data_IF_249559190090
#
_entry.id   IF_249559190090
#
_cell.length_a   1.000
_cell.length_b   1.000
_cell.length_c   1.000
_cell.angle_alpha   90.00
_cell.angle_beta   90.00
_cell.angle_gamma   90.00
#
_symmetry.space_group_name_H-M   'P 1'
#
loop_
_entity.id
_entity.type
_entity.pdbx_description
1 polymer ?
#
# COMPACT_ATOMS: atom_id res chain seq x y z
N UNK A 1 22.13 -48.70 32.41
CA UNK A 1 22.62 -47.54 32.96
C UNK A 1 23.16 -46.34 32.23
N UNK A 2 22.63 -45.40 31.60
CA UNK A 2 22.73 -44.28 30.85
C UNK A 2 22.85 -43.01 31.45
N UNK A 3 24.61 -42.53 31.99
CA UNK A 3 24.08 -41.55 32.60
C UNK A 3 23.78 -40.18 31.87
N UNK A 4 22.55 -40.15 31.82
CA UNK A 4 21.99 -38.80 31.55
C UNK A 4 23.10 -37.65 32.25
N UNK A 5 23.75 -36.71 31.78
CA UNK A 5 24.53 -35.53 31.80
C UNK A 5 23.40 -34.52 31.15
N UNK A 6 23.61 -33.58 32.46
CA UNK A 6 22.53 -32.73 32.56
C UNK A 6 22.95 -31.33 31.79
N UNK A 7 22.75 -31.05 30.56
CA UNK A 7 22.66 -29.78 30.18
C UNK A 7 22.25 -28.48 29.95
N UNK A 8 23.05 -28.27 31.47
CA UNK A 8 22.36 -26.44 32.36
C UNK A 8 23.18 -25.63 32.00
N UNK A 9 24.34 -25.57 32.10
CA UNK A 9 25.32 -25.08 32.18
C UNK A 9 25.74 -24.39 30.57
N UNK A 10 25.41 -24.97 29.52
CA UNK A 10 25.64 -24.46 27.91
C UNK A 10 24.45 -23.30 27.87
N UNK A 11 23.16 -22.77 28.37
CA UNK A 11 22.41 -22.31 28.18
C UNK A 11 22.34 -20.34 28.14
N UNK A 12 23.64 -20.27 29.05
CA UNK A 12 23.56 -18.99 29.94
C UNK A 12 25.06 -18.38 29.32
N UNK A 13 25.79 -19.24 28.25
CA UNK A 13 26.97 -18.83 27.51
C UNK A 13 26.53 -18.53 26.13
N UNK A 14 25.33 -18.76 25.26
CA UNK A 14 24.43 -18.50 24.52
C UNK A 14 24.09 -17.47 24.28
N UNK A 15 24.09 -16.57 25.54
CA UNK A 15 23.17 -14.89 25.40
C UNK A 15 24.07 -14.06 24.87
N UNK A 16 25.70 -14.33 25.26
CA UNK A 16 26.23 -13.28 24.64
C UNK A 16 26.81 -13.32 23.34
N UNK A 17 26.63 -14.08 22.62
CA UNK A 17 27.19 -14.72 21.44
C UNK A 17 25.97 -13.52 20.18
N UNK A 18 24.93 -12.99 20.72
CA UNK A 18 24.13 -12.60 19.67
C UNK A 18 24.15 -11.16 19.47
N UNK A 19 24.95 -10.30 20.75
CA UNK A 19 24.95 -9.10 20.59
C UNK A 19 26.18 -8.74 19.12
N UNK A 20 27.90 -9.87 19.25
CA UNK A 20 28.43 -9.67 18.11
C UNK A 20 27.83 -9.58 17.04
N UNK A 21 26.47 -10.69 16.52
CA UNK A 21 26.52 -10.82 15.81
C UNK A 21 25.13 -10.02 15.01
N UNK A 22 24.23 -9.32 15.84
CA UNK A 22 24.46 -8.32 15.19
C UNK A 22 24.59 -6.72 14.99
N UNK A 23 25.65 -6.72 15.76
CA UNK A 23 26.81 -5.47 15.46
C UNK A 23 27.22 -5.87 14.21
N UNK A 24 27.92 -6.83 13.71
CA UNK A 24 28.22 -7.19 12.46
C UNK A 24 27.41 -7.49 11.46
N UNK A 25 26.16 -7.98 11.45
CA UNK A 25 25.36 -8.07 10.82
C UNK A 25 24.82 -5.97 10.10
N UNK A 26 25.03 -5.35 11.39
CA UNK A 26 24.88 -3.62 10.44
C UNK A 26 25.86 -3.12 9.55
N UNK A 27 27.29 -4.44 10.21
CA UNK A 27 28.53 -3.70 9.35
C UNK A 27 27.88 -4.13 7.81
N UNK A 28 27.67 -5.43 7.80
CA UNK A 28 27.59 -6.24 6.62
C UNK A 28 26.03 -5.30 5.59
N UNK A 29 25.25 -4.84 6.44
CA UNK A 29 23.83 -3.76 5.95
C UNK A 29 24.57 -2.86 5.30
N UNK A 30 25.92 -2.17 5.78
CA UNK A 30 26.02 -0.66 5.63
C UNK A 30 27.12 -1.38 4.01
N UNK A 31 27.59 -2.07 4.23
CA UNK A 31 28.35 -2.70 3.20
C UNK A 31 27.74 -3.15 1.64
N UNK A 32 26.56 -3.79 2.05
CA UNK A 32 25.75 -4.36 1.29
C UNK A 32 24.96 -3.15 0.46
N UNK A 33 24.70 -1.83 1.04
CA UNK A 33 24.07 -1.13 0.59
C UNK A 33 24.84 0.26 -0.20
N UNK A 34 26.37 -0.28 0.02
CA UNK A 34 27.44 0.72 -0.78
C UNK A 34 27.70 0.36 -2.00
N UNK A 35 27.94 -1.04 -1.80
CA UNK A 35 27.65 -2.32 -3.07
C UNK A 35 26.61 -1.86 -3.85
N UNK A 36 25.38 -1.77 -3.87
CA UNK A 36 24.20 -2.06 -4.46
C UNK A 36 23.81 -0.51 -4.84
N UNK A 37 24.49 0.56 -4.29
CA UNK A 37 24.12 1.60 -5.07
C UNK A 37 24.99 1.92 -6.40
N UNK A 38 24.19 2.28 -7.55
CA UNK A 38 22.67 2.46 -7.79
C UNK A 38 21.92 1.12 -7.56
N UNK A 39 21.01 1.16 -7.00
CA UNK A 39 20.26 -0.43 -6.82
C UNK A 39 18.72 -0.16 -8.08
N UNK A 40 19.17 -1.01 -9.24
CA UNK A 40 18.14 -1.37 -10.01
C UNK A 40 17.83 -2.52 -10.31
N UNK A 41 17.36 -3.59 -9.79
CA UNK A 41 17.22 -5.13 -10.04
C UNK A 41 16.68 -5.02 -11.44
N UNK A 42 15.59 -4.85 -11.72
CA UNK A 42 14.92 -4.93 -13.26
C UNK A 42 15.75 -4.86 -14.53
N UNK A 43 16.45 -3.31 -14.28
CA UNK A 43 17.50 -2.96 -15.17
C UNK A 43 18.33 -3.64 -15.00
N UNK A 44 19.30 -4.02 -14.36
CA UNK A 44 20.21 -5.32 -14.35
C UNK A 44 19.89 -6.66 -14.77
N UNK A 45 18.64 -7.02 -14.78
CA UNK A 45 18.07 -8.45 -15.39
C UNK A 45 17.75 -8.28 -16.93
N UNK A 46 17.57 -7.29 -17.18
CA UNK A 46 16.50 -7.10 -18.56
C UNK A 46 17.41 -6.51 -19.76
N UNK A 47 18.79 -5.84 -18.88
CA UNK A 47 19.97 -5.38 -19.78
C UNK A 47 19.46 -4.44 -20.90
N UNK A 48 19.91 -4.45 -21.78
CA UNK A 48 19.71 -3.26 -23.14
C UNK A 48 18.35 -3.04 -23.59
N UNK A 49 16.95 -4.42 -23.79
CA UNK A 49 16.12 -4.27 -23.57
C UNK A 49 15.10 -3.58 -22.63
N UNK A 50 15.48 -2.23 -23.12
CA UNK A 50 14.91 -1.22 -21.97
C UNK A 50 13.57 -1.30 -22.43
N UNK A 51 12.28 -1.98 -22.02
CA UNK A 51 10.86 -1.55 -22.17
C UNK A 51 10.64 0.37 -21.45
N UNK A 52 10.21 0.37 -21.85
CA UNK A 52 9.97 1.73 -21.12
C UNK A 52 9.65 2.21 -19.71
N UNK A 53 9.06 0.96 -19.07
CA UNK A 53 8.39 0.61 -17.54
C UNK A 53 9.52 0.36 -17.08
N UNK A 54 10.51 -0.26 -17.31
CA UNK A 54 11.44 -1.06 -16.08
C UNK A 54 12.00 0.20 -15.12
N UNK A 55 11.97 0.97 -15.38
CA UNK A 55 12.79 2.14 -14.58
C UNK A 55 11.53 2.69 -13.21
N UNK A 56 10.31 2.26 -14.09
CA UNK A 56 8.79 2.52 -12.90
C UNK A 56 8.85 1.15 -12.04
N UNK A 57 9.11 -0.04 -11.91
CA UNK A 57 9.48 -0.82 -11.11
C UNK A 57 10.74 -0.93 -10.39
N UNK A 58 11.80 -0.21 -10.97
CA UNK A 58 13.23 -0.22 -10.29
C UNK A 58 13.10 0.92 -9.01
N UNK A 59 12.08 2.08 -9.42
CA UNK A 59 11.65 2.60 -8.26
C UNK A 59 11.23 2.06 -7.30
N UNK A 60 10.12 1.40 -7.54
CA UNK A 60 8.84 1.13 -7.00
C UNK A 60 9.52 0.01 -5.58
N UNK A 61 10.14 -1.10 -6.77
CA UNK A 61 10.83 -2.43 -5.79
C UNK A 61 12.01 -2.47 -5.02
N UNK A 62 13.28 -1.17 -5.60
CA UNK A 62 14.48 -1.57 -5.35
C UNK A 62 14.56 -1.31 -4.22
N UNK A 63 13.78 -0.10 -3.68
CA UNK A 63 13.70 -0.07 -2.41
C UNK A 63 13.17 -0.79 -1.20
N UNK A 64 12.12 -1.24 -1.58
CA UNK A 64 11.45 -2.44 -0.63
C UNK A 64 12.23 -3.51 -0.60
N UNK A 65 12.92 -4.24 -2.01
CA UNK A 65 13.66 -5.49 -1.47
C UNK A 65 15.06 -5.08 -0.97
N UNK A 66 15.77 -4.15 -1.33
CA UNK A 66 16.85 -3.90 -0.36
C UNK A 66 16.54 -3.73 1.13
N UNK A 67 15.24 -3.12 1.38
CA UNK A 67 14.94 -3.08 3.14
C UNK A 67 14.52 -4.18 3.47
N UNK A 68 13.97 -5.08 2.71
CA UNK A 68 14.31 -6.30 2.94
C UNK A 68 15.12 -7.04 2.90
N UNK A 69 15.89 -6.85 2.70
CA UNK A 69 17.69 -7.55 2.34
C UNK A 69 18.33 -7.38 3.93
N UNK A 70 18.11 -5.93 4.30
CA UNK A 70 18.81 -5.74 5.41
C UNK A 70 18.14 -6.36 7.17
N UNK A 71 16.60 -6.13 6.83
CA UNK A 71 15.48 -6.96 7.33
C UNK A 71 16.41 -8.30 7.73
N UNK A 72 16.39 -8.80 6.86
CA UNK A 72 16.73 -10.14 6.83
C UNK A 72 17.98 -10.47 7.47
N UNK A 73 18.85 -9.53 6.81
CA UNK A 73 20.19 -9.78 7.73
C UNK A 73 20.49 -9.97 9.18
N UNK A 74 19.19 -8.64 9.63
CA UNK A 74 19.09 -8.46 11.00
C UNK A 74 18.90 -9.72 11.22
N UNK A 75 17.40 -10.13 10.76
CA UNK A 75 16.99 -11.61 11.63
C UNK A 75 17.85 -12.69 11.67
N UNK A 76 18.53 -13.15 10.69
CA UNK A 76 19.38 -14.44 10.51
C UNK A 76 20.58 -14.07 11.77
N UNK A 77 20.94 -13.07 11.87
CA UNK A 77 21.78 -12.97 13.05
C UNK A 77 21.48 -12.70 14.39
N UNK A 78 20.07 -12.74 14.58
CA UNK A 78 19.32 -12.70 15.72
C UNK A 78 18.67 -13.75 16.08
N UNK A 79 19.02 -15.46 15.20
CA UNK A 79 18.38 -16.34 15.30
C UNK A 79 19.05 -16.71 16.76
N UNK A 80 18.57 -17.32 17.76
CA UNK A 80 18.96 -18.26 18.57
C UNK A 80 18.72 -19.81 18.97
N UNK A 81 18.39 -20.54 17.86
CA UNK A 81 17.88 -21.71 17.50
C UNK A 81 18.56 -21.83 16.11
N UNK A 82 18.74 -23.24 15.80
CA UNK A 82 19.03 -23.20 14.00
C UNK A 82 17.29 -23.39 13.79
N UNK A 83 17.35 -23.27 11.92
CA UNK A 83 16.23 -23.04 11.31
C UNK A 83 16.23 -24.33 10.29
N UNK A 84 15.16 -24.67 9.78
CA UNK A 84 15.14 -25.71 8.34
C UNK A 84 14.73 -24.72 7.76
N UNK A 85 15.39 -24.34 6.73
CA UNK A 85 15.26 -24.05 5.37
C UNK A 85 14.49 -25.06 4.39
N UNK A 86 13.41 -24.63 3.69
CA UNK A 86 12.20 -25.27 2.52
C UNK A 86 11.65 -24.51 1.89
N UNK A 87 12.21 -25.14 0.30
CA UNK A 87 11.29 -24.75 -0.38
C UNK A 87 10.02 -25.29 -0.72
N UNK A 88 9.35 -24.03 -1.15
CA UNK A 88 7.66 -24.60 -1.50
C UNK A 88 7.55 -25.17 -2.50
N UNK A 89 8.27 -26.76 -2.52
CA UNK A 89 7.78 -27.33 -4.18
C UNK A 89 6.59 -28.27 -3.91
N UNK A 90 6.01 -28.32 -3.35
CA UNK A 90 4.74 -28.70 -3.28
C UNK A 90 4.64 -30.48 -3.46
N UNK A 91 5.99 -30.81 -2.20
CA UNK A 91 6.50 -32.16 -2.38
C UNK A 91 5.24 -33.27 -1.08
N UNK A 92 5.46 -34.01 -0.68
CA UNK A 92 4.77 -35.07 0.10
C UNK A 92 6.30 -35.24 1.50
N UNK A 93 6.35 -35.06 2.73
CA UNK A 93 7.09 -34.83 3.49
C UNK A 93 6.56 -36.01 4.64
N UNK A 94 7.20 -36.77 4.68
CA UNK A 94 6.90 -37.76 6.05
C UNK A 94 7.28 -37.32 7.20
N UNK A 95 6.26 -36.66 7.94
CA UNK A 95 6.59 -36.51 9.39
C UNK A 95 6.12 -37.30 10.35
N UNK A 96 6.95 -37.68 11.43
CA UNK A 96 6.94 -38.51 12.85
C UNK A 96 6.02 -37.99 13.76
N UNK A 97 4.21 -38.03 13.68
CA UNK A 97 3.86 -37.57 14.94
C UNK A 97 3.67 -38.42 15.79
N UNK A 98 3.43 -38.31 17.06
CA UNK A 98 2.95 -39.24 18.39
C UNK A 98 3.75 -40.84 17.31
N UNK A 99 4.60 -40.85 17.57
CA UNK A 99 5.37 -42.61 16.80
C UNK A 99 4.44 -43.07 15.42
N UNK A 100 3.59 -42.43 15.25
CA UNK A 100 2.93 -42.63 13.51
C UNK A 100 3.84 -41.66 12.50
N UNK A 101 4.17 -42.74 11.90
CA UNK A 101 4.65 -41.89 10.45
C UNK A 101 3.40 -41.33 9.67
N UNK A 102 3.22 -40.30 9.25
CA UNK A 102 1.91 -39.86 8.64
C UNK A 102 2.54 -38.88 7.17
N UNK A 103 2.12 -39.46 6.38
CA UNK A 103 2.39 -39.20 5.26
C UNK A 103 2.07 -37.17 4.54
N UNK A 104 2.52 -36.16 5.90
CA UNK A 104 1.35 -34.62 5.44
C UNK A 104 2.10 -34.86 4.25
N UNK A 105 1.39 -34.32 3.36
CA UNK A 105 1.15 -33.29 2.10
C UNK A 105 1.49 -31.69 2.61
N UNK A 106 3.12 -31.68 3.11
CA UNK A 106 3.31 -30.97 3.44
C UNK A 106 4.46 -30.36 2.25
N UNK A 107 3.50 -28.71 1.56
CA UNK A 107 4.12 -28.51 0.63
C UNK A 107 5.63 -28.01 0.37
N UNK A 108 6.36 -28.22 1.36
CA UNK A 108 7.91 -27.88 1.32
C UNK A 108 8.94 -28.98 1.21
N UNK A 109 9.63 -28.97 0.98
CA UNK A 109 11.16 -30.18 0.91
C UNK A 109 12.20 -29.28 1.79
N UNK A 110 12.71 -30.37 2.87
CA UNK A 110 13.83 -29.15 3.62
C UNK A 110 15.42 -29.49 2.70
N UNK A 111 15.88 -28.73 2.51
CA UNK A 111 17.02 -28.32 1.80
C UNK A 111 17.97 -28.68 2.68
N UNK A 112 18.24 -27.73 3.72
CA UNK A 112 19.39 -27.73 3.92
C UNK A 112 19.43 -26.75 6.05
N UNK A 113 19.25 -27.03 7.06
CA UNK A 113 19.48 -27.09 8.49
C UNK A 113 20.19 -25.60 8.46
N UNK A 114 19.90 -24.65 8.96
CA UNK A 114 20.38 -23.33 8.94
C UNK A 114 21.39 -23.61 10.59
N UNK A 115 22.54 -24.23 11.20
CA UNK A 115 23.17 -23.52 12.07
C UNK A 115 24.03 -22.37 12.61
N UNK A 116 23.49 -21.47 13.74
CA UNK A 116 23.65 -20.43 14.09
C UNK A 116 25.35 -20.48 14.71
N UNK A 117 25.89 -21.33 14.94
CA UNK A 117 27.38 -21.52 15.19
C UNK A 117 27.84 -21.21 13.72
N UNK A 118 27.29 -21.76 12.59
CA UNK A 118 27.57 -21.28 11.61
C UNK A 118 27.85 -19.85 10.85
N UNK A 119 27.24 -19.05 11.40
CA UNK A 119 26.91 -17.60 10.96
C UNK A 119 28.27 -17.01 10.63
N UNK A 120 29.23 -16.91 11.46
CA UNK A 120 30.37 -16.47 11.09
C UNK A 120 31.00 -16.66 9.71
N UNK A 121 31.16 -17.94 9.28
CA UNK A 121 31.84 -18.40 7.85
C UNK A 121 30.65 -17.74 6.93
N UNK A 122 29.58 -17.46 7.35
CA UNK A 122 28.49 -17.23 5.82
C UNK A 122 28.72 -15.89 6.09
N UNK A 123 29.10 -14.98 7.27
CA UNK A 123 28.87 -13.48 7.25
C UNK A 123 30.45 -13.19 6.81
N UNK A 124 31.56 -13.85 6.96
CA UNK A 124 32.39 -13.05 6.47
C UNK A 124 33.13 -13.67 4.43
N UNK A 125 31.81 -14.93 4.44
CA UNK A 125 31.74 -14.83 2.83
C UNK A 125 31.01 -14.04 2.47
N UNK A 126 30.50 -13.68 2.93
CA UNK A 126 28.99 -12.31 2.34
C UNK A 126 29.87 -11.19 2.28
N UNK A 127 30.75 -10.71 3.36
CA UNK A 127 31.36 -9.94 3.37
C UNK A 127 32.64 -10.06 1.92
N UNK A 128 33.33 -11.09 1.88
CA UNK A 128 34.52 -11.24 0.81
C UNK A 128 34.08 -11.07 -0.57
N UNK A 129 32.85 -11.51 -0.75
CA UNK A 129 31.95 -11.48 -1.46
C UNK A 129 31.51 -9.98 -2.26
N UNK A 130 31.15 -9.12 -1.04
CA UNK A 130 30.66 -7.31 -1.29
C UNK A 130 31.62 -6.53 -1.61
N UNK A 131 32.96 -7.31 -0.79
CA UNK A 131 34.15 -6.35 -1.53
C UNK A 131 34.53 -6.88 -2.54
N UNK A 132 34.62 -7.91 -3.02
CA UNK A 132 35.26 -8.57 -4.12
C UNK A 132 34.34 -7.10 -5.49
N UNK A 133 32.86 -7.70 -5.05
CA UNK A 133 31.84 -6.78 -5.93
C UNK A 133 32.67 -5.39 -6.12
N UNK A 134 32.92 -4.68 -5.02
CA UNK A 134 32.93 -3.42 -5.08
C UNK A 134 34.56 -3.10 -5.47
N UNK A 135 35.30 -3.68 -5.46
CA UNK A 135 36.76 -3.35 -5.74
C UNK A 135 37.20 -3.78 -6.96
N UNK A 136 36.31 -4.94 -7.78
CA UNK A 136 36.89 -5.62 -9.22
C UNK A 136 36.68 -4.53 -10.12
N UNK A 137 36.29 -3.64 -10.15
CA UNK A 137 35.87 -2.52 -10.99
C UNK A 137 35.10 -3.25 -12.77
N UNK A 138 34.66 -4.21 -12.59
CA UNK A 138 33.48 -4.92 -13.65
C UNK A 138 32.27 -4.63 -12.90
N UNK A 139 31.53 -3.84 -13.66
CA UNK A 139 30.16 -3.30 -13.26
C UNK A 139 28.91 -4.59 -13.08
N UNK A 140 29.24 -5.15 -14.06
CA UNK A 140 27.99 -6.34 -14.77
C UNK A 140 28.57 -7.29 -13.61
N UNK A 141 29.89 -7.65 -12.79
CA UNK A 141 30.28 -8.64 -11.93
C UNK A 141 29.92 -8.11 -10.89
N UNK A 142 29.87 -6.90 -10.43
CA UNK A 142 29.22 -6.16 -9.40
C UNK A 142 27.64 -6.60 -9.13
N UNK A 143 26.64 -6.35 -9.68
CA UNK A 143 25.36 -6.19 -10.41
C UNK A 143 25.26 -8.33 -10.10
N UNK A 144 25.98 -9.03 -10.51
CA UNK A 144 25.89 -10.37 -10.30
C UNK A 144 25.92 -10.76 -9.04
N UNK A 145 26.89 -10.53 -8.24
CA UNK A 145 27.30 -10.44 -6.60
C UNK A 145 26.33 -9.90 -5.76
N UNK A 146 26.18 -8.65 -6.54
CA UNK A 146 25.46 -8.15 -5.48
C UNK A 146 24.03 -8.98 -5.37
N UNK A 147 23.50 -9.16 -6.61
CA UNK A 147 22.16 -9.72 -6.88
C UNK A 147 22.04 -11.16 -5.98
N UNK A 148 23.23 -11.59 -6.02
CA UNK A 148 23.62 -13.14 -5.90
C UNK A 148 22.99 -13.07 -3.89
N UNK A 149 23.96 -11.82 -3.46
CA UNK A 149 23.86 -11.90 -2.08
C UNK A 149 22.51 -11.27 -1.56
N UNK A 150 21.51 -10.55 -2.24
CA UNK A 150 19.97 -10.72 -2.04
C UNK A 150 19.70 -11.82 -2.11
N UNK A 151 19.49 -12.07 -2.94
CA UNK A 151 18.54 -13.65 -3.00
C UNK A 151 19.47 -14.44 -2.06
N UNK A 152 20.38 -14.67 -1.85
CA UNK A 152 20.74 -15.50 -0.75
C UNK A 152 20.36 -15.23 0.44
N UNK A 153 19.96 -13.89 0.81
CA UNK A 153 19.54 -13.36 2.14
C UNK A 153 17.87 -13.48 2.50
N UNK A 154 17.54 -13.20 1.15
CA UNK A 154 16.01 -13.31 0.99
C UNK A 154 15.53 -14.80 0.91
N UNK A 155 16.53 -15.73 0.83
CA UNK A 155 16.18 -17.25 0.67
C UNK A 155 16.20 -17.98 2.48
N UNK A 156 16.98 -17.21 2.74
CA UNK A 156 17.62 -17.70 4.26
C UNK A 156 16.53 -17.39 5.18
N UNK A 157 16.48 -15.55 5.31
CA UNK A 157 15.80 -14.69 5.68
C UNK A 157 14.59 -14.97 6.30
N UNK A 158 13.57 -14.95 4.84
CA UNK A 158 12.33 -15.51 4.46
C UNK A 158 11.99 -16.60 5.31
N UNK A 159 13.07 -17.82 5.36
CA UNK A 159 13.08 -19.21 6.09
C UNK A 159 13.06 -18.84 7.52
N UNK A 160 14.28 -17.81 7.96
CA UNK A 160 14.10 -17.66 9.30
C UNK A 160 13.13 -16.21 10.06
N UNK A 161 12.28 -15.95 8.58
CA UNK A 161 10.73 -15.67 9.55
C UNK A 161 9.79 -15.76 10.00
N UNK A 162 9.58 -15.78 11.21
CA UNK A 162 8.20 -16.64 11.83
C UNK A 162 7.04 -15.82 10.92
N UNK A 163 5.97 -17.00 10.53
CA UNK A 163 4.74 -16.77 9.63
C UNK A 163 3.61 -15.72 9.85
N UNK A 164 3.97 -15.41 11.12
CA UNK A 164 2.86 -13.97 11.66
C UNK A 164 3.53 -12.64 11.43
N UNK A 165 4.47 -12.56 11.62
CA UNK A 165 5.37 -11.48 10.64
C UNK A 165 5.98 -11.39 9.55
N UNK A 166 5.78 -12.78 9.07
CA UNK A 166 5.38 -12.77 7.64
C UNK A 166 4.23 -12.14 6.68
N UNK A 167 3.14 -12.65 7.70
CA UNK A 167 1.56 -12.20 7.63
C UNK A 167 1.26 -10.53 7.93
N UNK A 168 2.02 -9.92 9.07
CA UNK A 168 1.94 -8.38 9.42
C UNK A 168 2.87 -7.66 8.24
N UNK A 169 4.18 -8.22 7.27
CA UNK A 169 4.86 -7.11 6.54
C UNK A 169 4.21 -7.57 5.38
N UNK A 170 3.80 -8.53 4.75
CA UNK A 170 2.93 -8.49 3.76
C UNK A 170 1.54 -7.89 3.93
N UNK A 171 1.26 -7.35 4.69
CA UNK A 171 -0.10 -6.67 5.12
C UNK A 171 0.50 -5.06 4.79
N UNK A 172 1.56 -5.00 5.18
CA UNK A 172 2.26 -3.15 5.37
C UNK A 172 2.64 -3.06 4.14
N UNK A 173 3.51 -4.37 3.50
CA UNK A 173 3.80 -4.48 2.22
C UNK A 173 2.94 -3.47 1.02
N UNK A 174 2.10 -4.04 1.05
CA UNK A 174 0.68 -3.59 0.59
C UNK A 174 0.29 -1.92 0.49
N UNK A 175 0.22 -1.42 1.46
CA UNK A 175 0.18 -0.40 1.98
C UNK A 175 0.80 0.61 1.38
N UNK A 176 2.55 0.27 1.52
CA UNK A 176 3.50 1.12 1.41
C UNK A 176 3.39 1.03 -0.15
N UNK A 177 3.50 0.10 -1.01
CA UNK A 177 3.38 -0.14 -2.39
C UNK A 177 2.24 0.93 -3.11
N UNK A 178 1.00 0.86 -2.17
CA UNK A 178 0.03 1.43 -2.53
C UNK A 178 0.55 2.72 -2.46
N UNK A 179 0.95 3.67 -1.40
CA UNK A 179 1.34 4.97 -0.71
C UNK A 179 2.40 5.28 -1.85
N UNK A 180 3.49 4.31 -2.43
CA UNK A 180 4.68 4.45 -3.53
C UNK A 180 3.78 4.87 -5.24
N UNK A 181 3.24 3.95 -5.38
CA UNK A 181 2.26 3.96 -6.42
C UNK A 181 1.16 5.11 -6.43
N UNK A 182 0.42 5.91 -5.11
CA UNK A 182 -0.22 7.47 -5.59
C UNK A 182 1.19 8.01 -5.37
N UNK A 183 2.39 8.09 -4.56
CA UNK A 183 3.32 9.34 -5.00
C UNK A 183 4.07 9.73 -6.36
N UNK A 184 4.03 8.15 -7.12
CA UNK A 184 4.43 8.07 -8.38
C UNK A 184 3.30 8.68 -9.12
N UNK A 185 1.77 8.51 -9.22
CA UNK A 185 1.23 8.94 -9.99
C UNK A 185 0.74 10.40 -9.58
N UNK A 186 1.02 11.55 -8.04
CA UNK A 186 1.64 12.43 -8.14
C UNK A 186 2.62 13.22 -8.56
N UNK A 187 3.56 12.72 -8.50
CA UNK A 187 5.03 12.96 -8.96
C UNK A 187 4.65 13.00 -10.38
N UNK A 188 3.92 11.99 -11.22
CA UNK A 188 3.67 12.43 -12.69
C UNK A 188 2.43 13.85 -12.88
N UNK A 189 1.90 13.41 -12.03
CA UNK A 189 0.56 14.81 -12.07
C UNK A 189 0.96 16.00 -11.77
N UNK A 190 2.66 16.50 -11.49
CA UNK A 190 2.96 17.59 -11.66
C UNK A 190 3.87 17.97 -12.90
N UNK A 191 4.33 16.58 -13.66
CA UNK A 191 4.82 17.02 -14.51
C UNK A 191 4.08 16.97 -16.17
N UNK A 192 2.55 17.06 -15.95
CA UNK A 192 1.37 16.94 -16.87
C UNK A 192 0.96 18.09 -16.98
N UNK A 193 1.19 19.40 -16.09
CA UNK A 193 1.38 20.94 -16.25
C UNK A 193 2.49 20.98 -16.88
N UNK A 194 3.19 20.78 -17.69
CA UNK A 194 4.11 20.74 -18.33
C UNK A 194 4.19 20.51 -20.02
N UNK A 195 3.27 19.54 -20.17
CA UNK A 195 2.62 19.41 -21.79
C UNK A 195 3.25 18.22 -22.40
N UNK A 196 3.71 17.02 -21.37
CA UNK A 196 3.90 15.70 -21.68
C UNK A 196 4.95 15.09 -20.69
N UNK A 197 5.15 13.79 -20.10
CA UNK A 197 4.40 12.64 -20.23
C UNK A 197 3.10 12.37 -19.22
N UNK A 198 2.16 11.42 -19.60
CA UNK A 198 1.47 9.96 -19.07
C UNK A 198 2.15 9.65 -17.65
N UNK A 199 1.75 9.12 -16.91
CA UNK A 199 2.19 8.42 -15.80
C UNK A 199 2.59 7.07 -16.26
N UNK A 200 3.87 6.70 -16.07
CA UNK A 200 4.49 5.42 -15.86
C UNK A 200 3.43 4.07 -16.15
N UNK A 201 2.70 4.51 -14.65
CA UNK A 201 1.85 3.75 -14.54
C UNK A 201 0.67 3.49 -15.54
N UNK A 202 -0.31 4.76 -16.14
CA UNK A 202 -0.70 4.73 -17.53
C UNK A 202 -0.11 4.41 -18.73
N UNK A 203 1.03 4.64 -18.46
CA UNK A 203 1.84 3.81 -20.25
C UNK A 203 2.51 2.39 -19.70
N UNK A 204 1.96 1.38 -18.88
CA UNK A 204 1.71 0.13 -18.90
C UNK A 204 0.39 -0.08 -19.59
N UNK A 205 0.94 -1.60 -20.20
CA UNK A 205 -0.59 -1.82 -21.08
C UNK A 205 -1.75 -2.03 -20.39
N UNK A 206 -2.86 -1.73 -20.89
CA UNK A 206 -3.97 -1.70 -20.33
C UNK A 206 -4.80 -2.99 -19.50
N UNK A 207 -4.06 -4.09 -19.82
CA UNK A 207 -4.45 -5.79 -19.41
C UNK A 207 -3.38 -5.65 -18.06
N UNK A 208 -2.21 -4.92 -18.32
CA UNK A 208 -1.20 -5.52 -16.50
C UNK A 208 -2.08 -3.74 -15.86
N UNK A 209 -2.39 -3.12 -16.15
CA UNK A 209 -3.18 -1.96 -15.47
C UNK A 209 -4.48 -2.93 -14.54
N UNK A 210 -5.15 -3.46 -15.40
CA UNK A 210 -6.53 -3.64 -14.93
C UNK A 210 -6.05 -5.14 -14.36
N UNK A 211 -5.04 -5.86 -14.28
CA UNK A 211 -4.46 -6.87 -13.59
C UNK A 211 -3.88 -6.40 -11.92
N UNK A 212 -3.50 -5.12 -12.01
CA UNK A 212 -2.88 -4.16 -10.46
C UNK A 212 -4.25 -4.11 -10.15
N UNK A 213 -5.26 -3.37 -10.80
CA UNK A 213 -6.60 -2.91 -10.00
C UNK A 213 -7.27 -4.29 -9.62
N UNK A 214 -7.51 -5.79 -10.18
CA UNK A 214 -8.06 -6.35 -9.44
C UNK A 214 -6.99 -6.60 -8.43
N UNK A 215 -6.21 -7.13 -8.17
CA UNK A 215 -5.12 -7.28 -6.87
C UNK A 215 -5.65 -6.36 -5.62
N UNK A 216 -5.33 -5.00 -6.51
CA UNK A 216 -5.59 -4.59 -5.26
C UNK A 216 -7.23 -3.79 -4.79
N UNK A 217 -7.83 -4.20 -5.60
CA UNK A 217 -9.43 -3.93 -5.28
C UNK A 217 -10.39 -5.04 -5.54
N UNK A 218 -9.40 -6.39 -5.15
CA UNK A 218 -10.70 -7.96 -5.17
C UNK A 218 -10.80 -8.39 -3.59
N UNK A 219 -9.31 -7.71 -3.09
CA UNK A 219 -9.10 -8.54 -1.71
C UNK A 219 -9.02 -7.44 -0.31
N UNK A 220 -10.45 -6.30 -0.65
CA UNK A 220 -10.53 -5.41 0.48
C UNK A 220 -11.65 -6.02 1.42
N UNK A 221 -11.72 -5.64 2.53
CA UNK A 221 -12.67 -5.79 3.64
C UNK A 221 -14.11 -4.61 2.58
N UNK A 222 -15.33 -5.42 2.75
CA UNK A 222 -16.50 -5.09 2.21
C UNK A 222 -16.41 -3.32 2.54
N UNK A 223 -16.86 -2.75 1.57
CA UNK A 223 -16.98 -1.18 1.34
C UNK A 223 -17.88 -0.57 1.48
N UNK A 224 -17.24 0.03 3.06
CA UNK A 224 -18.42 1.04 3.65
C UNK A 224 -18.83 2.00 3.03
N UNK A 225 -19.79 2.03 2.53
CA UNK A 225 -20.71 3.30 1.66
C UNK A 225 -21.91 3.35 2.43
N UNK A 226 -21.70 4.87 3.59
CA UNK A 226 -22.31 5.78 3.66
C UNK A 226 -22.60 6.30 3.83
N UNK A 227 -23.95 7.24 2.99
CA UNK A 227 -24.49 8.86 2.78
C UNK A 227 -24.97 9.09 4.02
N UNK A 228 -24.50 9.82 5.14
CA UNK A 228 -25.37 10.29 6.01
C UNK A 228 -26.02 11.68 5.77
N UNK A 229 -27.31 11.90 5.57
CA UNK A 229 -27.62 13.32 5.27
C UNK A 229 -27.37 13.90 6.92
N UNK A 230 -25.94 14.90 7.14
CA UNK A 230 -25.84 15.57 8.13
C UNK A 230 -24.83 16.52 7.39
N UNK A 231 -25.99 17.50 7.09
CA UNK A 231 -25.42 19.12 7.54
C UNK A 231 -26.85 19.71 6.34
N UNK A 232 -28.26 20.98 6.35
CA UNK A 232 -27.53 22.13 6.24
C UNK A 232 -27.01 22.51 5.44
N UNK A 233 -26.81 23.05 4.19
CA UNK A 233 -25.81 23.63 3.52
C UNK A 233 -25.43 25.22 4.20
N UNK A 234 -23.93 25.83 4.90
CA UNK A 234 -24.38 26.61 5.12
C UNK A 234 -23.04 27.00 4.28
N UNK A 235 -23.50 28.26 3.11
CA UNK A 235 -22.15 29.16 2.24
C UNK A 235 -21.47 29.47 2.89
N UNK A 236 -21.44 29.58 4.45
CA UNK A 236 -19.97 30.47 5.76
C UNK A 236 -20.41 29.49 6.63
N UNK A 237 -19.24 28.87 7.38
CA UNK A 237 -19.41 28.25 8.27
C UNK A 237 -18.97 29.26 9.61
N UNK A 238 -18.73 30.31 9.49
CA UNK A 238 -18.29 31.36 10.51
C UNK A 238 -19.42 32.12 10.98
N UNK A 239 -20.48 32.49 9.99
CA UNK A 239 -21.09 33.71 10.25
C UNK A 239 -22.45 33.65 10.11
N UNK A 240 -23.01 33.54 11.53
CA UNK A 240 -24.49 33.47 11.23
C UNK A 240 -25.58 33.03 12.60
N UNK A 241 -25.84 34.15 13.49
CA UNK A 241 -26.61 33.56 14.87
C UNK A 241 -27.82 33.40 14.75
N UNK A 242 -28.34 34.17 13.84
CA UNK A 242 -29.66 34.71 13.62
C UNK A 242 -29.92 34.93 12.07
N UNK A 243 -29.72 34.21 10.98
CA UNK A 243 -30.55 33.64 9.95
C UNK A 243 -31.19 31.91 9.75
N UNK A 244 -32.72 32.22 9.33
CA UNK A 244 -33.32 30.90 8.95
C UNK A 244 -32.95 30.37 8.39
N UNK A 245 -32.36 29.62 7.98
CA UNK A 245 -32.11 28.35 7.60
C UNK A 245 -33.06 26.97 6.87
N UNK A 246 -33.62 27.69 5.75
CA UNK A 246 -34.68 27.21 5.28
C UNK A 246 -34.38 26.65 3.66
N UNK A 247 -33.41 25.10 3.52
CA UNK A 247 -32.51 25.21 2.66
C UNK A 247 -33.06 24.54 1.33
N UNK A 248 -33.51 25.51 0.15
CA UNK A 248 -33.57 24.68 -1.30
C UNK A 248 -32.60 23.42 -1.18
N UNK A 249 -33.11 22.44 -1.75
CA UNK A 249 -32.27 21.14 -1.19
C UNK A 249 -31.85 20.83 -2.22
N UNK A 250 -30.65 21.06 -2.34
CA UNK A 250 -29.51 20.56 -3.52
C UNK A 250 -28.68 20.28 -3.42
N UNK A 251 -28.12 18.99 -3.81
CA UNK A 251 -26.64 18.79 -3.71
C UNK A 251 -25.74 19.48 -4.55
N UNK A 252 -24.67 20.03 -4.00
CA UNK A 252 -23.96 21.22 -5.15
C UNK A 252 -22.10 21.01 -4.28
N UNK A 253 -21.48 20.71 -5.23
CA UNK A 253 -20.18 20.55 -4.83
C UNK A 253 -19.46 22.10 -5.03
N UNK A 254 -18.76 22.29 -4.04
CA UNK A 254 -18.06 23.53 -3.59
C UNK A 254 -16.96 23.23 -4.14
N UNK A 255 -16.25 24.37 -4.70
CA UNK A 255 -14.53 24.14 -4.85
C UNK A 255 -13.53 25.51 -4.15
N UNK A 256 -12.57 25.02 -3.51
CA UNK A 256 -11.62 26.12 -3.46
C UNK A 256 -11.05 26.72 -4.25
N UNK A 257 -10.77 28.43 -4.59
CA UNK A 257 -9.29 28.67 -5.75
C UNK A 257 -8.26 28.58 -5.11
N UNK A 258 -7.81 27.48 -5.90
CA UNK A 258 -5.82 27.80 -5.81
C UNK A 258 -5.50 29.18 -5.25
N UNK A 259 -5.42 29.85 -6.31
CA UNK A 259 -4.93 31.34 -6.43
C UNK A 259 -6.20 32.20 -5.91
N UNK A 260 -5.79 33.09 -5.58
CA UNK A 260 -6.84 34.12 -5.70
C UNK A 260 -6.72 35.29 -6.62
N UNK A 261 -7.64 35.63 -7.48
CA UNK A 261 -7.69 36.44 -8.50
C UNK A 261 -6.95 37.90 -8.22
N UNK A 262 -6.09 38.60 -8.85
CA UNK A 262 -5.47 39.93 -8.20
C UNK A 262 -6.28 40.62 -7.81
N UNK A 263 -7.24 40.72 -8.78
CA UNK A 263 -8.54 42.10 -8.95
C UNK A 263 -9.56 41.52 -7.41
N UNK A 264 -9.60 40.86 -6.75
CA UNK A 264 -10.35 40.17 -5.55
C UNK A 264 -9.65 40.80 -4.72
N UNK A 265 -10.71 41.86 -3.83
CA UNK A 265 -10.32 43.24 -2.81
C UNK A 265 -9.91 42.57 -1.38
N UNK A 266 -10.88 40.96 -1.17
CA UNK A 266 -10.37 40.73 -0.04
C UNK A 266 -9.89 38.92 0.31
N UNK A 267 -9.62 38.65 1.91
CA UNK A 267 -9.41 36.97 1.82
C UNK A 267 -11.31 36.65 2.63
N UNK A 268 -11.58 37.47 3.07
CA UNK A 268 -12.79 37.40 3.42
C UNK A 268 -14.37 37.26 2.64
N UNK A 269 -13.34 37.54 1.11
CA UNK A 269 -14.70 37.17 -0.55
C UNK A 269 -14.29 35.70 -0.62
N UNK A 270 -13.27 35.04 -0.15
CA UNK A 270 -12.55 33.97 -0.53
C UNK A 270 -14.40 32.73 -0.36
N UNK A 271 -14.61 32.73 -1.30
CA UNK A 271 -16.20 32.12 -0.91
C UNK A 271 -15.72 30.61 -2.08
N UNK A 272 -15.96 29.47 -1.24
CA UNK A 272 -15.96 28.17 -1.91
C UNK A 272 -17.23 28.32 -3.56
N UNK A 273 -16.88 28.56 -4.27
CA UNK A 273 -17.84 28.66 -5.22
C UNK A 273 -18.41 27.32 -5.85
N UNK A 274 -19.67 27.45 -6.22
CA UNK A 274 -20.41 26.09 -6.88
C UNK A 274 -19.39 25.92 -8.07
N UNK A 275 -18.19 24.51 -8.20
CA UNK A 275 -18.02 24.71 -9.37
C UNK A 275 -18.10 24.86 -10.77
N UNK A 276 -17.92 25.95 -11.26
CA UNK A 276 -18.01 26.25 -12.74
C UNK A 276 -17.10 26.05 -13.22
N UNK A 277 -16.87 25.99 -14.39
CA UNK A 277 -15.97 26.35 -15.58
C UNK A 277 -14.70 27.60 -14.54
N UNK A 278 -13.52 27.31 -15.13
CA UNK A 278 -12.23 27.87 -14.19
C UNK A 278 -12.00 29.29 -14.84
N UNK A 279 -12.16 30.19 -14.06
CA UNK A 279 -10.65 30.72 -14.00
C UNK A 279 -9.87 30.77 -12.58
N UNK A 280 -9.49 29.65 -12.88
CA UNK A 280 -8.12 29.49 -11.67
C UNK A 280 -7.33 30.18 -11.98
N UNK A 281 -7.48 31.41 -11.78
CA UNK A 281 -5.87 32.44 -11.14
C UNK A 281 -4.51 32.28 -11.55
N UNK A 282 -4.21 30.89 -11.48
CA UNK A 282 -2.67 29.51 -11.26
C UNK A 282 -2.10 30.35 -12.76
N UNK A 283 -2.94 30.64 -14.24
CA UNK A 283 -2.51 31.00 -15.25
C UNK A 283 -1.64 33.00 -14.71
N UNK A 284 -2.18 33.66 -14.27
CA UNK A 284 -1.49 34.65 -13.72
C UNK A 284 -0.66 34.98 -12.90
N UNK A 285 -0.45 33.78 -12.13
CA UNK A 285 1.09 33.87 -11.07
C UNK A 285 1.98 32.46 -11.64
N UNK A 286 2.16 32.62 -12.85
CA UNK A 286 2.93 32.03 -13.15
C UNK A 286 4.32 32.42 -12.58
N UNK A 287 5.06 33.47 -12.41
CA UNK A 287 6.24 33.95 -12.42
C UNK A 287 6.45 34.00 -11.00
N UNK A 288 5.23 33.80 -9.48
CA UNK A 288 5.69 34.14 -8.18
C UNK A 288 5.81 33.17 -7.43
N UNK A 289 4.79 32.11 -8.00
CA UNK A 289 4.86 30.83 -7.33
C UNK A 289 3.80 29.71 -7.98
N UNK A 290 4.70 28.79 -7.98
CA UNK A 290 4.43 27.36 -8.96
C UNK A 290 3.08 26.89 -7.60
N UNK A 291 1.87 27.23 -8.14
CA UNK A 291 0.62 26.52 -7.38
C UNK A 291 0.82 25.11 -6.94
N UNK A 292 1.55 24.91 -5.47
CA UNK A 292 1.63 23.42 -5.30
C UNK A 292 0.48 23.07 -5.05
N UNK A 293 -1.15 23.40 -5.13
CA UNK A 293 -2.22 22.97 -4.62
C UNK A 293 -3.02 22.44 -6.44
N UNK A 294 -2.95 23.47 -7.24
CA UNK A 294 -2.62 23.52 -8.81
C UNK A 294 -1.95 22.10 -9.40
N UNK A 295 -0.32 22.05 -8.81
CA UNK A 295 0.52 21.30 -9.58
C UNK A 295 0.18 19.99 -9.21
N UNK A 296 -0.18 19.54 -7.00
CA UNK A 296 0.51 18.59 -6.98
C UNK A 296 -1.08 17.91 -6.54
N UNK A 297 -2.05 18.73 -6.07
CA UNK A 297 -3.11 18.20 -6.05
C UNK A 297 -4.13 17.54 -7.16
N UNK A 298 -4.27 18.84 -7.47
CA UNK A 298 -5.43 18.21 -8.59
C UNK A 298 -5.23 17.56 -9.30
N UNK A 299 -3.32 17.57 -10.11
CA UNK A 299 -2.96 16.27 -11.05
C UNK A 299 -3.07 15.07 -10.21
N UNK A 300 -2.70 15.20 -8.90
CA UNK A 300 -3.40 13.99 -8.24
C UNK A 300 -4.83 13.56 -8.27
N UNK A 301 -5.94 14.77 -7.92
CA UNK A 301 -6.83 14.27 -8.29
C UNK A 301 -7.38 13.91 -9.91
N UNK A 302 -6.97 14.55 -10.61
CA UNK A 302 -6.90 13.72 -12.22
C UNK A 302 -6.38 12.63 -12.26
N UNK A 303 -5.32 12.02 -11.63
CA UNK A 303 -4.73 10.85 -11.82
C UNK A 303 -5.89 10.25 -11.30
N UNK A 304 -6.61 10.11 -10.14
CA UNK A 304 -7.29 9.19 -9.41
C UNK A 304 -8.54 9.32 -10.47
N UNK A 305 -8.88 10.46 -10.53
CA UNK A 305 -10.12 10.15 -11.50
C UNK A 305 -10.17 9.44 -12.97
N UNK A 306 -8.83 9.31 -13.70
CA UNK A 306 -8.10 8.45 -14.97
C UNK A 306 -8.09 7.24 -14.15
N UNK A 307 -7.86 6.40 -12.73
CA UNK A 307 -7.52 5.78 -12.38
C UNK A 307 -9.21 5.09 -12.01
N UNK A 308 -9.78 5.85 -11.56
CA UNK A 308 -10.93 5.25 -10.98
C UNK A 308 -12.33 4.89 -12.24
N UNK A 309 -11.76 5.59 -13.13
CA UNK A 309 -12.30 5.55 -14.89
C UNK A 309 -12.43 4.19 -15.29
N UNK A 310 -10.65 4.06 -15.19
CA UNK A 310 -10.65 2.57 -15.86
C UNK A 310 -10.78 1.22 -14.46
N UNK A 311 -10.93 1.72 -13.43
CA UNK A 311 -10.85 0.98 -12.26
C UNK A 311 -12.54 0.58 -11.66
N UNK A 312 -13.18 1.50 -12.26
CA UNK A 312 -14.73 1.64 -11.90
C UNK A 312 -15.11 0.07 -12.03
N UNK A 313 -15.51 -0.82 -13.01
CA UNK A 313 -15.99 -2.06 -13.50
C UNK A 313 -15.24 -2.74 -12.39
N UNK A 314 -14.08 -3.20 -11.84
CA UNK A 314 -13.52 -3.66 -11.23
C UNK A 314 -14.08 -3.66 -9.82
N UNK A 315 -13.77 -2.29 -9.32
CA UNK A 315 -14.35 -1.81 -8.19
C UNK A 315 -16.08 -1.80 -7.60
N UNK A 316 -17.31 -1.88 -8.51
CA UNK A 316 -18.81 -2.26 -8.58
C UNK A 316 -18.69 -3.93 -8.74
N UNK A 317 -18.04 -4.80 -9.39
CA UNK A 317 -18.22 -5.62 -9.70
C UNK A 317 -17.56 -6.41 -8.71
N UNK A 318 -16.54 -6.61 -8.35
CA UNK A 318 -15.93 -7.42 -7.51
C UNK A 318 -16.57 -7.42 -6.07
N UNK A 319 -16.43 -6.12 -5.35
CA UNK A 319 -16.42 -5.66 -4.33
C UNK A 319 -18.27 -6.07 -3.30
N UNK A 320 -17.84 -6.10 -2.29
CA UNK A 320 -19.40 -6.37 -1.66
C UNK A 320 -19.72 -4.49 -0.77
N UNK A 321 -20.59 -3.94 -1.18
CA UNK A 321 -21.39 -2.89 -0.60
C UNK A 321 -21.75 -3.08 0.01
N UNK A 322 -21.45 -2.15 1.48
CA UNK A 322 -22.33 -1.97 2.84
C UNK A 322 -23.11 -0.86 3.10
N UNK A 323 -24.01 -0.83 3.02
CA UNK A 323 -25.40 0.39 2.92
C UNK A 323 -26.19 0.75 3.96
N UNK A 324 -25.17 1.45 4.83
CA UNK A 324 -26.01 1.36 6.24
C UNK A 324 -27.25 2.58 6.12
N UNK A 325 -27.49 3.77 5.21
CA UNK A 325 -28.44 4.57 4.83
C UNK A 325 -29.41 3.99 3.91
N UNK A 326 -30.83 4.33 4.37
CA UNK A 326 -31.72 4.35 2.87
C UNK A 326 -31.89 4.93 1.95
N UNK A 327 -31.27 6.29 2.32
CA UNK A 327 -31.35 7.27 1.16
C UNK A 327 -30.49 6.83 0.24
N UNK A 328 -29.07 6.34 0.39
CA UNK A 328 -28.07 5.93 -0.32
C UNK A 328 -29.04 4.53 -1.40
N UNK A 329 -29.70 3.99 -1.21
CA UNK A 329 -30.76 2.75 -1.74
C UNK A 329 -31.64 3.56 -2.93
N UNK A 330 -32.13 3.97 -2.13
CA UNK A 330 -33.34 5.04 -2.73
C UNK A 330 -32.81 5.98 -3.98
N UNK A 331 -31.42 6.74 -3.74
CA UNK A 331 -30.64 7.12 -4.67
C UNK A 331 -29.76 6.85 -5.35
N UNK A 332 -29.43 5.41 -5.39
CA UNK A 332 -28.22 5.02 -6.35
C UNK A 332 -28.48 5.34 -7.47
N UNK A 333 -29.67 5.28 -8.33
CA UNK A 333 -30.00 5.58 -9.63
C UNK A 333 -29.97 7.11 -9.97
N UNK A 334 -29.47 7.94 -8.55
CA UNK A 334 -29.07 9.61 -9.37
C UNK A 334 -28.12 9.89 -8.91
N UNK A 335 -27.47 9.10 -7.87
CA UNK A 335 -26.03 9.30 -7.23
C UNK A 335 -25.24 8.54 -7.89
N UNK A 336 -25.08 7.19 -8.99
CA UNK A 336 -24.16 6.80 -9.52
C UNK A 336 -24.60 6.41 -10.79
N UNK A 337 -23.91 6.75 -12.12
CA UNK A 337 -24.03 6.51 -13.16
C UNK A 337 -24.98 5.21 -13.55
N UNK A 338 -26.20 5.30 -14.45
CA UNK A 338 -26.71 3.75 -15.07
C UNK A 338 -25.54 2.36 -14.84
N UNK A 339 -24.63 2.72 -15.61
CA UNK A 339 -23.22 1.64 -16.13
C UNK A 339 -22.78 1.05 -14.94
N UNK A 340 -22.39 1.82 -13.55
CA UNK A 340 -21.88 1.51 -12.45
C UNK A 340 -23.02 1.06 -11.46
N UNK A 341 -23.64 1.86 -11.22
CA UNK A 341 -24.88 0.74 -10.41
C UNK A 341 -25.32 -0.07 -11.21
N UNK A 342 -25.71 -0.97 -12.24
CA UNK A 342 -25.42 -2.21 -12.93
C UNK A 342 -24.69 -2.84 -12.81
N UNK A 343 -23.51 -2.46 -12.39
CA UNK A 343 -22.32 -3.50 -12.18
C UNK A 343 -22.19 -4.01 -10.75
N UNK A 344 -22.40 -3.02 -10.21
CA UNK A 344 -22.67 -3.79 -8.71
C UNK A 344 -23.32 -5.26 -8.29
N UNK A 345 -22.76 -5.84 -7.98
CA UNK A 345 -23.22 -7.63 -7.79
C UNK A 345 -23.29 -7.76 -6.43
N UNK A 346 -22.80 -7.17 -5.64
CA UNK A 346 -22.96 -7.63 -3.77
C UNK A 346 -23.18 -6.20 -3.24
N UNK A 347 -24.43 -6.32 -2.47
CA UNK A 347 -24.71 -5.38 -1.91
C UNK A 347 -25.36 -5.95 -0.06
N UNK A 348 -24.74 -5.31 0.96
CA UNK A 348 -25.34 -6.28 1.83
C UNK A 348 -25.93 -4.91 2.99
N UNK A 349 -27.11 -4.26 2.86
CA UNK A 349 -28.20 -3.75 3.36
C UNK A 349 -28.13 -3.58 5.24
N UNK A 350 -27.73 -3.16 5.94
CA UNK A 350 -27.55 -2.78 7.44
C UNK A 350 -29.28 -1.59 7.61
N UNK A 351 -30.30 -2.33 7.99
CA UNK A 351 -31.16 -1.99 8.38
C UNK A 351 -31.78 -1.69 9.78
N UNK A 352 -31.41 -0.90 10.62
CA UNK A 352 -31.58 -0.84 11.71
C UNK A 352 -32.31 0.35 11.96
N UNK A 353 -33.55 -0.17 13.14
CA UNK A 353 -34.27 0.73 13.60
C UNK A 353 -34.31 2.14 13.53
N UNK A 354 -33.07 2.92 13.83
CA UNK A 354 -32.84 4.07 13.64
C UNK A 354 -33.03 4.48 11.70
N UNK A 355 -31.99 3.72 11.46
CA UNK A 355 -32.07 4.37 9.98
C UNK A 355 -33.87 4.03 9.78
N UNK A 356 -34.75 3.17 10.26
CA UNK A 356 -36.19 3.35 9.33
C UNK A 356 -36.66 4.15 9.74
N UNK A 357 -36.60 4.84 10.91
CA UNK A 357 -36.84 6.36 11.49
C UNK A 357 -37.30 7.70 11.13
N UNK A 358 -35.24 7.16 10.71
CA UNK A 358 -34.78 8.39 10.01
C UNK A 358 -35.55 9.30 8.72
N UNK A 359 -35.34 7.76 7.71
CA UNK A 359 -36.31 7.55 6.47
C UNK A 359 -37.63 8.24 6.82
N UNK A 360 -38.25 7.49 7.68
CA UNK A 360 -39.94 7.69 7.53
C UNK A 360 -40.34 9.45 7.94
N UNK A 361 -39.18 9.96 8.90
CA UNK A 361 -39.54 10.83 9.30
C UNK A 361 -38.75 11.84 7.92
N UNK A 362 -37.98 12.19 7.79
CA UNK A 362 -37.63 12.97 6.70
C UNK A 362 -37.94 12.73 5.30
N UNK A 363 -38.78 11.86 5.18
CA UNK A 363 -39.10 11.33 3.74
C UNK A 363 -41.01 10.95 3.67
N UNK A 364 -41.88 10.62 4.57
CA UNK A 364 -42.62 10.59 4.35
C UNK A 364 -43.64 11.29 5.50
N UNK A 365 -42.39 12.06 6.61
CA UNK A 365 -43.50 13.33 7.18
C UNK A 365 -43.68 12.47 8.76
N UNK A 366 -43.44 11.45 8.75
CA UNK A 366 -44.14 10.08 10.06
C UNK A 366 -43.18 10.45 10.81
N UNK A 367 -44.07 11.55 11.82
CA UNK A 367 -43.42 12.38 13.34
C UNK A 367 -43.27 11.26 13.62
N UNK A 368 -42.70 10.29 14.46
CA UNK A 368 -42.78 9.20 15.16
C UNK A 368 -43.68 8.79 16.65
N UNK A 369 -45.01 8.68 16.90
CA UNK A 369 -45.31 9.06 17.80
C UNK A 369 -45.17 8.22 18.87
N UNK A 370 -44.13 7.22 18.45
CA UNK A 370 -43.92 6.25 19.36
C UNK A 370 -42.65 6.65 20.22
N UNK A 371 -42.48 7.42 20.54
CA UNK A 371 -41.16 8.58 20.85
C UNK A 371 -41.69 8.51 22.52
N UNK A 372 -43.30 8.74 22.39
CA UNK A 372 -43.76 9.24 23.64
C UNK A 372 -44.35 7.98 24.68
N UNK A 373 -44.32 7.09 24.24
CA UNK A 373 -44.35 5.88 24.83
C UNK A 373 -43.15 4.64 25.43
N UNK A 374 -42.14 5.53 25.63
CA UNK A 374 -40.47 4.99 26.33
C UNK A 374 -40.40 5.80 27.04
N UNK A 375 -40.90 6.37 27.74
CA UNK A 375 -40.56 7.69 28.59
C UNK A 375 -41.20 6.97 30.13
#
# INVERSE_FOLDING_TARGET
MVTTSTPHTDALLNGTAILPRRIFSLLLVVLLYTAATPFSPISWLTGPIALSGTYFFDRLLAGLILFCAFYFQWAIASLRSAVVISLPTGGTTTQVRNGRVEQVRSGSVPLWVWQTGEYWHFALAEAGVLLLAEFAGSETMRRLLVSAVILGLWVIGWSATPASLKRWAWDHIKVYLFVLVLDELRNVGAGVVSGMPQSPFFTLPAELRLKIYHLLLTSPPPIHLDLRYTAAHTPAPALHRDRSLLPSRAWRWSASHCHRHPLSPSALSDCCTTGGAPPTACALHADTTPCKIGREVLSLLRACRAAYREAAAVLYATNTFHVGSGALLLYTPRLLPAERAGAVRRAVVSVTEANVWDYAQEHLGIEGAWRRTRR
#
